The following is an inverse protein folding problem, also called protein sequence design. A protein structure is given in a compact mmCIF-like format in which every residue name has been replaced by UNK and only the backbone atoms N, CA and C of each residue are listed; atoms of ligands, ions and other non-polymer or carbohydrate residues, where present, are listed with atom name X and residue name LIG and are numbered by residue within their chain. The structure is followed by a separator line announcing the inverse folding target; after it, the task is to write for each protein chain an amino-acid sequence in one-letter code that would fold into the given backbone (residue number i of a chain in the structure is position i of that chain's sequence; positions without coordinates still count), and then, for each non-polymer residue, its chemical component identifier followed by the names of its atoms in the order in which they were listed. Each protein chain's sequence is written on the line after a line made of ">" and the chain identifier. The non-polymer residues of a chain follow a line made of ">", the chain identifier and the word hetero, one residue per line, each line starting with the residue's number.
data_IF_451447885527
#
_entry.id   IF_451447885527
#
_cell.length_a   1.000
_cell.length_b   1.000
_cell.length_c   1.000
_cell.angle_alpha   90.00
_cell.angle_beta   90.00
_cell.angle_gamma   90.00
#
_symmetry.space_group_name_H-M   'P 1'
#
loop_
_entity.id
_entity.type
_entity.pdbx_description
1 polymer ?
#
# COMPACT_ATOMS: atom_id res chain seq x y z
N UNK A 1 16.50 -9.84 -2.12
CA UNK A 1 16.12 -11.08 -1.02
C UNK A 1 14.66 -10.77 -0.48
N UNK A 2 13.94 -11.93 -0.92
CA UNK A 2 11.85 -11.23 -0.59
C UNK A 2 12.13 -12.79 0.44
N UNK A 3 11.59 -12.56 1.50
CA UNK A 3 11.50 -13.36 2.20
C UNK A 3 10.42 -14.48 2.41
N UNK A 4 10.86 -15.67 2.32
CA UNK A 4 10.52 -17.06 2.10
C UNK A 4 9.72 -17.41 3.65
N UNK A 5 8.34 -16.57 3.99
CA UNK A 5 7.78 -17.09 4.79
C UNK A 5 6.76 -17.87 4.28
N UNK A 6 6.26 -19.34 4.38
CA UNK A 6 5.37 -19.78 4.95
C UNK A 6 4.03 -19.67 4.29
N UNK A 7 3.83 -19.55 2.73
CA UNK A 7 2.51 -19.83 2.03
C UNK A 7 2.68 -19.96 0.70
N UNK A 8 2.30 -21.40 0.20
CA UNK A 8 2.43 -21.61 -1.03
C UNK A 8 1.75 -20.92 -1.80
N UNK A 9 1.70 -19.74 -1.73
CA UNK A 9 1.27 -18.78 -3.18
C UNK A 9 2.03 -18.74 -4.05
N UNK A 10 2.26 -19.21 -5.44
CA UNK A 10 3.58 -19.45 -5.90
C UNK A 10 2.89 -17.82 -6.99
N UNK A 11 1.47 -17.20 -6.86
CA UNK A 11 1.15 -16.22 -7.31
C UNK A 11 1.75 -14.78 -6.95
N UNK A 12 1.70 -14.91 -5.27
CA UNK A 12 2.49 -13.82 -5.02
C UNK A 12 3.39 -14.04 -5.32
N UNK A 13 4.42 -14.99 -5.33
CA UNK A 13 5.55 -15.05 -5.06
C UNK A 13 5.98 -14.75 -6.84
N UNK A 14 5.38 -14.92 -7.48
CA UNK A 14 5.37 -14.57 -9.28
C UNK A 14 5.42 -13.17 -9.24
N UNK A 15 4.43 -12.46 -8.50
CA UNK A 15 3.84 -10.71 -8.68
C UNK A 15 5.38 -10.16 -7.94
N UNK A 16 5.28 -10.57 -6.76
CA UNK A 16 7.08 -10.09 -6.14
C UNK A 16 7.81 -10.17 -6.88
N UNK A 17 8.43 -10.66 -7.77
CA UNK A 17 9.63 -10.78 -8.80
C UNK A 17 9.25 -9.57 -9.68
N UNK A 18 8.08 -9.31 -9.81
CA UNK A 18 7.66 -7.96 -10.81
C UNK A 18 7.79 -6.94 -10.43
N UNK A 19 7.79 -6.56 -9.32
CA UNK A 19 7.53 -5.46 -8.47
C UNK A 19 9.17 -4.69 -8.24
N UNK A 20 8.72 -3.43 -7.98
CA UNK A 20 9.89 -2.91 -7.27
C UNK A 20 9.44 -2.78 -5.73
N UNK A 21 10.86 -3.05 -4.60
CA UNK A 21 11.06 -3.02 -3.38
C UNK A 21 11.43 -2.26 -2.52
N UNK A 22 10.36 -0.73 -1.95
CA UNK A 22 10.89 -0.03 -1.41
C UNK A 22 10.87 -0.60 0.17
N UNK A 23 11.31 0.58 1.15
CA UNK A 23 11.34 0.21 2.98
C UNK A 23 11.05 1.57 2.87
N UNK A 24 10.48 1.62 4.35
CA UNK A 24 9.79 2.99 4.63
C UNK A 24 9.92 2.93 5.82
N UNK A 25 10.26 3.97 6.59
CA UNK A 25 10.49 4.19 8.38
C UNK A 25 8.76 4.48 8.58
N UNK A 26 9.06 3.86 10.08
CA UNK A 26 7.15 4.62 10.69
C UNK A 26 6.73 5.82 10.64
N UNK A 27 5.25 6.19 10.26
CA UNK A 27 5.30 7.31 9.91
C UNK A 27 5.22 8.39 8.53
N UNK A 28 5.61 7.44 7.83
CA UNK A 28 5.64 8.04 6.17
C UNK A 28 4.64 7.38 5.74
N UNK A 29 4.17 8.88 4.93
CA UNK A 29 2.71 9.04 3.92
C UNK A 29 3.56 8.73 2.74
N UNK A 30 3.34 7.54 2.14
CA UNK A 30 3.49 7.67 0.71
C UNK A 30 2.55 7.49 -0.58
N UNK A 31 0.93 7.08 -0.04
CA UNK A 31 -0.09 8.04 -1.03
C UNK A 31 -0.69 9.42 -0.22
N UNK A 32 -1.15 10.23 -1.14
CA UNK A 32 -2.14 11.50 -0.77
C UNK A 32 -3.29 11.30 -1.36
N UNK A 33 -3.93 12.99 -0.62
CA UNK A 33 -5.48 12.42 -2.06
C UNK A 33 -4.45 13.67 -2.70
N UNK A 34 -5.08 13.49 -4.42
CA UNK A 34 -4.74 14.25 -5.38
C UNK A 34 -3.73 13.53 -6.15
N UNK A 35 -2.74 12.27 -5.62
CA UNK A 35 -1.96 11.26 -6.29
C UNK A 35 -2.32 10.79 -7.30
N UNK A 36 -1.97 10.59 -8.51
CA UNK A 36 -1.75 9.02 -8.95
C UNK A 36 -2.07 8.15 -8.72
N UNK A 37 -3.08 7.52 -8.60
CA UNK A 37 -3.59 6.02 -8.55
C UNK A 37 -2.69 5.16 -9.40
N UNK A 38 -2.17 4.82 -10.01
CA UNK A 38 -1.26 4.19 -10.86
C UNK A 38 -0.84 2.87 -10.52
N UNK A 39 -0.75 2.81 -9.04
CA UNK A 39 0.36 1.48 -8.52
C UNK A 39 -0.69 1.00 -7.61
N UNK A 40 -0.24 -0.38 -7.60
CA UNK A 40 -0.45 -1.44 -6.96
C UNK A 40 0.54 -0.87 -5.57
N UNK A 41 0.17 -1.80 -4.54
CA UNK A 41 1.30 -2.11 -3.28
C UNK A 41 0.77 -3.58 -2.34
N UNK A 42 1.38 -4.14 -2.33
CA UNK A 42 1.51 -5.08 -1.60
C UNK A 42 3.00 -5.22 -0.24
N UNK A 43 2.06 -5.35 1.18
CA UNK A 43 2.85 -5.33 2.49
C UNK A 43 3.35 -6.72 2.54
N UNK A 44 4.81 -6.63 2.19
CA UNK A 44 5.96 -7.41 2.66
C UNK A 44 5.73 -7.62 4.28
N UNK A 45 6.01 -6.40 4.86
CA UNK A 45 6.61 -6.50 6.05
C UNK A 45 5.79 -4.80 6.48
N UNK A 46 5.36 -4.82 8.01
CA UNK A 46 4.87 -3.73 9.09
C UNK A 46 2.83 -3.90 8.81
N UNK A 47 2.91 -2.67 8.85
CA UNK A 47 1.01 -2.11 8.90
C UNK A 47 1.16 -0.80 8.67
N UNK A 48 -0.02 -0.30 7.98
CA UNK A 48 -0.26 1.22 7.46
C UNK A 48 -1.65 1.42 7.89
N UNK A 49 -1.81 2.56 8.11
CA UNK A 49 -3.53 3.63 8.75
C UNK A 49 -3.85 3.83 6.95
N UNK A 50 -5.08 3.53 6.69
CA UNK A 50 -5.43 4.15 5.72
C UNK A 50 -6.26 5.32 6.20
N UNK A 51 -6.52 6.52 5.95
CA UNK A 51 -7.08 7.79 6.21
C UNK A 51 -7.76 8.62 5.37
N UNK A 52 -8.81 9.07 5.64
CA UNK A 52 -9.52 10.41 5.21
C UNK A 52 -9.16 11.58 5.94
N UNK A 53 -9.19 12.73 5.37
CA UNK A 53 -9.83 13.90 5.96
C UNK A 53 -10.83 14.18 5.64
N UNK A 54 -11.63 15.20 6.80
CA UNK A 54 -12.80 16.15 6.56
C UNK A 54 -12.03 17.75 6.16
N UNK A 55 -13.46 18.37 5.59
CA UNK A 55 -13.09 19.84 5.04
C UNK A 55 -12.48 20.75 6.18
N UNK A 56 -12.19 20.17 7.70
CA UNK A 56 -11.65 21.21 8.53
C UNK A 56 -10.75 20.54 9.09
N UNK A 57 -10.08 19.44 8.52
CA UNK A 57 -8.70 19.16 8.68
C UNK A 57 -8.84 17.90 9.97
N UNK A 58 -10.03 17.01 10.09
CA UNK A 58 -10.04 16.28 11.02
C UNK A 58 -9.84 14.45 10.03
N UNK A 59 -8.71 14.37 10.56
CA UNK A 59 -8.60 12.85 10.70
C UNK A 59 -9.24 11.90 10.30
N UNK A 60 -9.98 11.04 10.23
CA UNK A 60 -10.68 10.00 10.17
C UNK A 60 -10.28 9.03 9.50
N UNK A 61 -9.84 8.03 10.49
CA UNK A 61 -8.87 6.03 10.35
C UNK A 61 -10.13 5.47 9.57
N UNK A 62 -10.05 4.72 8.29
CA UNK A 62 -10.95 4.29 7.88
C UNK A 62 -10.73 2.54 7.72
N UNK A 63 -9.17 2.25 8.17
CA UNK A 63 -8.89 1.17 8.15
C UNK A 63 -7.14 0.82 8.41
N UNK A 64 -6.74 -0.05 9.24
CA UNK A 64 -5.28 -0.56 9.48
C UNK A 64 -5.15 -2.00 8.36
N UNK A 65 -4.33 -1.48 7.71
CA UNK A 65 -3.94 -2.88 6.63
C UNK A 65 -2.49 -3.05 6.80
N UNK A 66 -2.33 -4.63 7.09
CA UNK A 66 -0.98 -5.21 7.79
C UNK A 66 -0.63 -6.43 6.79
N UNK A 67 0.49 -6.71 7.30
CA UNK A 67 1.47 -7.34 6.25
C UNK A 67 0.22 -8.64 5.49
N UNK A 68 0.67 -8.98 3.85
CA UNK A 68 0.25 -9.77 3.22
C UNK A 68 -1.21 -9.25 2.87
N UNK A 69 -1.56 -7.98 2.68
CA UNK A 69 -2.63 -7.06 1.99
C UNK A 69 -2.34 -6.23 0.90
N UNK A 70 -3.24 -6.16 0.27
CA UNK A 70 -3.07 -5.14 -0.87
C UNK A 70 -3.52 -3.54 -0.35
N UNK A 71 -2.64 -2.55 -1.42
CA UNK A 71 -3.31 -1.05 -1.17
C UNK A 71 -3.37 -0.92 -2.23
N UNK A 72 -4.64 -0.06 -2.55
CA UNK A 72 -4.69 0.73 -4.12
C UNK A 72 -5.04 0.00 -5.12
N UNK A 73 -5.77 -1.38 -4.76
CA UNK A 73 -6.54 -2.38 -5.66
C UNK A 73 -7.71 -1.62 -6.64
N UNK A 74 -8.32 -0.34 -5.78
CA UNK A 74 -9.12 0.26 -6.86
C UNK A 74 -9.20 0.60 -8.53
N UNK A 75 -7.77 0.99 -8.03
CA UNK A 75 -7.26 1.48 -9.01
C UNK A 75 -6.72 0.14 -10.94
N UNK A 76 -6.93 -1.08 -9.85
CA UNK A 76 -7.41 -2.00 -11.02
C UNK A 76 -8.03 -2.12 -11.57
N UNK A 77 -9.14 -1.91 -10.98
CA UNK A 77 -10.21 -1.83 -11.65
C UNK A 77 -11.58 -0.95 -11.56
N UNK A 78 -11.21 0.01 -11.73
CA UNK A 78 -11.23 1.58 -11.71
C UNK A 78 -10.94 2.30 -13.08
N UNK A 79 -9.79 1.77 -13.14
CA UNK A 79 -8.90 2.55 -14.18
C UNK A 79 -7.35 3.35 -13.18
N UNK A 80 -6.93 4.27 -13.05
CA UNK A 80 -5.52 5.05 -13.11
C UNK A 80 -6.79 6.25 -12.23
N UNK A 81 -7.24 6.55 -11.20
CA UNK A 81 -8.10 7.84 -10.67
C UNK A 81 -6.97 8.16 -10.09
N UNK A 82 -7.76 9.73 -9.49
CA UNK A 82 -7.00 10.25 -8.36
C UNK A 82 -7.30 9.71 -6.61
N UNK A 83 -5.73 9.13 -6.21
CA UNK A 83 -6.14 9.06 -4.88
C UNK A 83 -6.97 10.30 -3.92
N UNK A 84 -8.31 8.92 -3.41
CA UNK A 84 -8.71 9.89 -2.36
C UNK A 84 -8.38 10.00 -0.70
N UNK A 85 -7.94 9.27 -0.40
CA UNK A 85 -7.13 8.71 0.85
C UNK A 85 -5.35 9.09 1.18
N UNK A 86 -5.45 9.27 2.54
CA UNK A 86 -4.01 9.32 2.61
C UNK A 86 -3.72 7.71 3.12
N UNK A 87 -2.39 7.14 2.80
CA UNK A 87 -1.88 6.04 3.16
C UNK A 87 -0.32 6.52 4.17
N UNK A 88 -0.73 5.80 5.46
CA UNK A 88 0.42 6.14 6.37
C UNK A 88 0.92 4.99 6.83
N UNK A 89 2.50 4.71 6.69
CA UNK A 89 3.03 3.52 8.07
C UNK A 89 2.85 3.54 9.48
N UNK A 90 2.14 2.98 9.85
CA UNK A 90 2.61 3.07 11.62
C UNK A 90 3.79 2.34 11.75
N UNK A 91 4.34 1.10 11.43
CA UNK A 91 5.67 1.08 12.00
C UNK A 91 6.67 0.92 10.45
N UNK A 92 8.18 0.57 10.86
CA UNK A 92 8.87 0.19 9.54
C UNK A 92 8.28 -0.78 8.39
N UNK A 93 7.64 -0.56 7.19
CA UNK A 93 7.48 -1.47 6.44
C UNK A 93 7.99 -1.53 5.07
N UNK A 94 8.20 -2.76 4.62
CA UNK A 94 8.40 -3.69 3.03
C UNK A 94 7.45 -3.60 2.20
N UNK A 95 7.46 -2.91 1.23
CA UNK A 95 6.76 -2.40 0.16
C UNK A 95 6.85 -2.96 -0.98
N UNK A 96 5.66 -4.00 -2.04
CA UNK A 96 6.10 -4.27 -3.10
C UNK A 96 5.45 -3.31 -4.01
N UNK A 97 6.06 -2.74 -4.97
CA UNK A 97 5.21 -1.73 -5.93
C UNK A 97 5.26 -1.72 -7.55
N UNK A 98 4.21 -2.20 -7.98
CA UNK A 98 4.10 -2.22 -10.01
C UNK A 98 2.85 -1.29 -10.25
N UNK A 99 3.27 -0.84 -11.38
CA UNK A 99 2.23 0.59 -12.11
C UNK A 99 1.10 -0.40 -12.93
N UNK A 100 0.65 0.06 -13.04
CA UNK A 100 -0.22 -0.63 -14.13
C UNK A 100 -0.33 -0.66 -15.28
#
# INVERSE_FOLDING_TARGET
>A
MIPTTTSNNSAILALLHLCHVRSYPAKTTFIRPGDLGDCLHFIIEGSVSICAEDGDGHELILAYVNKNEFIGEIGIFKGAETRQVTVRTRTPCKLAEIGY
#
